data_IF_486035976876
#
_entry.id   IF_486035976876
#
_cell.length_a   1.000
_cell.length_b   1.000
_cell.length_c   1.000
_cell.angle_alpha   90.00
_cell.angle_beta   90.00
_cell.angle_gamma   90.00
#
_symmetry.space_group_name_H-M   'P 1'
#
loop_
_entity.id
_entity.type
_entity.pdbx_description
1 polymer ?
#
# COMPACT_ATOMS: atom_id res chain seq x y z
N UNK A 1 6.93 24.56 30.42
CA UNK A 1 6.88 23.19 29.71
C UNK A 1 5.41 22.89 29.46
N UNK A 2 5.19 24.01 27.78
CA UNK A 2 3.73 23.89 26.77
C UNK A 2 4.17 24.55 25.34
N UNK A 3 5.05 25.03 25.88
CA UNK A 3 5.13 26.10 24.17
C UNK A 3 5.44 25.57 23.14
N UNK A 4 5.98 24.18 22.98
CA UNK A 4 6.38 23.11 21.64
C UNK A 4 4.97 23.12 21.26
N UNK A 5 4.13 22.81 22.47
CA UNK A 5 2.67 21.71 21.76
C UNK A 5 2.01 22.71 20.90
N UNK A 6 2.23 24.04 21.66
CA UNK A 6 0.91 25.48 21.12
C UNK A 6 1.49 26.01 19.99
N UNK A 7 3.08 26.08 19.73
CA UNK A 7 3.49 26.92 18.89
C UNK A 7 3.78 25.87 17.57
N UNK A 8 4.02 24.56 17.84
CA UNK A 8 3.84 23.78 16.25
C UNK A 8 2.83 23.12 15.60
N UNK A 9 1.66 23.04 17.17
CA UNK A 9 0.18 22.58 16.11
C UNK A 9 -0.31 23.74 15.69
N UNK A 10 -0.18 25.30 16.19
CA UNK A 10 -0.22 26.31 15.36
C UNK A 10 0.18 26.68 14.63
N UNK A 11 1.48 26.47 14.12
CA UNK A 11 2.61 27.26 12.86
C UNK A 11 2.68 25.41 12.41
N UNK A 12 2.46 24.32 12.10
CA UNK A 12 2.68 23.70 11.30
C UNK A 12 1.72 22.50 10.96
N UNK A 13 0.86 22.56 12.18
CA UNK A 13 -0.37 21.57 11.61
C UNK A 13 -1.39 22.08 11.78
N UNK A 14 -1.61 23.16 12.25
CA UNK A 14 -3.04 24.34 11.54
C UNK A 14 -2.82 25.04 10.07
N UNK A 15 -1.82 25.02 9.54
CA UNK A 15 -1.22 25.25 8.72
C UNK A 15 -2.16 24.55 7.32
N UNK A 16 -2.93 25.56 6.19
CA UNK A 16 -3.64 24.98 6.00
C UNK A 16 -3.25 23.68 4.28
N UNK A 17 -1.99 24.23 4.17
CA UNK A 17 -1.65 22.83 2.97
C UNK A 17 -0.94 21.92 3.97
N UNK A 18 -0.63 21.73 4.91
CA UNK A 18 -0.05 20.39 5.80
C UNK A 18 -1.62 19.78 6.02
N UNK A 19 -2.90 20.37 6.47
CA UNK A 19 -4.17 19.38 6.42
C UNK A 19 -4.60 18.89 5.54
N UNK A 20 -4.39 19.53 4.04
CA UNK A 20 -5.00 18.76 3.40
C UNK A 20 -3.31 17.90 2.16
N UNK A 21 -1.87 17.79 2.99
CA UNK A 21 -0.92 16.89 2.56
C UNK A 21 -1.67 15.31 3.30
N UNK A 22 -2.53 15.72 4.33
CA UNK A 22 -2.76 14.74 5.00
C UNK A 22 -3.71 13.81 4.42
N UNK A 23 -4.78 14.61 4.36
CA UNK A 23 -5.72 14.11 3.58
C UNK A 23 -5.77 13.71 2.13
N UNK A 24 -4.93 14.56 1.35
CA UNK A 24 -4.46 13.39 0.33
C UNK A 24 -3.30 12.59 0.60
N UNK A 25 -3.13 12.09 1.36
CA UNK A 25 -2.18 11.27 1.63
C UNK A 25 -2.88 9.79 2.43
N UNK A 26 -4.23 10.02 2.85
CA UNK A 26 -5.07 9.18 3.56
C UNK A 26 -5.95 8.54 2.18
N UNK A 27 -6.39 9.96 1.52
CA UNK A 27 -7.60 9.46 -0.16
C UNK A 27 -6.49 8.90 -0.37
N UNK A 28 -5.54 9.32 -1.15
CA UNK A 28 -4.89 8.83 -2.29
C UNK A 28 -4.37 7.55 -1.65
N UNK A 29 -3.76 6.94 -0.17
CA UNK A 29 -3.98 5.91 0.15
C UNK A 29 -4.64 4.78 0.27
N UNK A 30 -6.02 4.84 0.42
CA UNK A 30 -6.94 4.37 0.47
C UNK A 30 -7.63 4.07 -0.97
N UNK A 31 -7.71 5.25 -1.98
CA UNK A 31 -7.91 5.14 -3.53
C UNK A 31 -6.82 4.25 -4.04
N UNK A 32 -5.71 3.57 -3.70
CA UNK A 32 -4.39 2.66 -4.11
C UNK A 32 -4.70 1.67 -3.34
N UNK A 33 -5.12 1.08 -1.66
CA UNK A 33 -5.20 0.07 -1.75
C UNK A 33 -5.98 -0.54 -2.00
N UNK A 34 -7.30 -0.68 -3.21
CA UNK A 34 -7.38 -2.07 -3.71
C UNK A 34 -6.69 -2.08 -5.18
N UNK A 35 -6.48 -1.28 -5.66
CA UNK A 35 -5.23 -1.62 -6.40
C UNK A 35 -4.04 -1.98 -6.37
N UNK A 36 -3.43 -1.77 -5.14
CA UNK A 36 -1.83 -2.56 -4.22
C UNK A 36 -2.61 -4.43 -3.90
N UNK A 37 -4.22 -4.04 -3.59
CA UNK A 37 -4.56 -5.42 -3.10
C UNK A 37 -4.70 -6.16 -3.92
N UNK A 38 -5.57 -6.07 -5.64
CA UNK A 38 -5.65 -6.37 -6.63
C UNK A 38 -4.18 -7.04 -7.13
N UNK A 39 -3.16 -6.17 -7.19
CA UNK A 39 -1.82 -6.45 -7.78
C UNK A 39 -1.03 -7.78 -7.00
N UNK A 40 -1.32 -7.70 -5.65
CA UNK A 40 -1.04 -9.40 -4.52
C UNK A 40 -1.49 -10.14 -5.32
N UNK A 41 -2.86 -9.92 -5.14
CA UNK A 41 -3.94 -11.21 -5.05
C UNK A 41 -3.66 -12.33 -6.99
N UNK A 42 -3.24 -11.05 -7.50
CA UNK A 42 -2.54 -11.59 -9.14
C UNK A 42 -1.71 -12.30 -9.28
N UNK A 43 -0.43 -12.02 -8.44
CA UNK A 43 0.60 -12.43 -7.95
C UNK A 43 0.82 -13.42 -7.36
N UNK A 44 0.00 -13.81 -6.27
CA UNK A 44 0.13 -14.92 -5.68
C UNK A 44 -0.84 -16.01 -6.58
N UNK A 45 -1.62 -15.67 -7.20
CA UNK A 45 -2.71 -16.74 -8.07
C UNK A 45 -1.81 -17.27 -9.43
N UNK A 46 -0.81 -16.22 -9.60
CA UNK A 46 -0.13 -16.75 -10.76
C UNK A 46 0.89 -17.70 -10.08
N UNK A 47 1.81 -17.26 -8.95
CA UNK A 47 2.53 -18.28 -8.67
C UNK A 47 1.95 -19.69 -8.14
N UNK A 48 1.12 -19.83 -7.77
CA UNK A 48 0.37 -20.95 -7.59
C UNK A 48 0.07 -21.74 -9.08
N UNK A 49 -0.33 -21.44 -9.50
CA UNK A 49 -0.63 -21.77 -11.18
C UNK A 49 0.83 -22.65 -11.56
N UNK A 50 1.89 -21.90 -11.56
CA UNK A 50 3.65 -22.09 -12.13
C UNK A 50 3.65 -23.58 -11.36
N UNK A 51 3.62 -23.39 -9.80
CA UNK A 51 3.90 -24.35 -8.88
C UNK A 51 2.77 -25.94 -9.59
N UNK A 52 1.45 -25.39 -9.71
CA UNK A 52 1.09 -26.63 -9.63
C UNK A 52 1.11 -27.36 -11.37
N UNK A 53 1.16 -26.69 -12.75
CA UNK A 53 2.20 -26.63 -13.65
C UNK A 53 3.27 -27.41 -13.72
N UNK A 54 4.46 -26.97 -13.21
CA UNK A 54 5.92 -28.04 -12.70
C UNK A 54 5.32 -28.74 -12.39
N UNK A 55 4.11 -29.02 -10.91
CA UNK A 55 4.46 -30.78 -10.48
C UNK A 55 3.67 -31.89 -11.11
N UNK A 56 2.42 -30.86 -11.53
CA UNK A 56 2.21 -31.97 -12.94
C UNK A 56 2.94 -32.34 -14.38
N UNK A 57 3.79 -31.65 -14.58
CA UNK A 57 4.51 -31.91 -15.39
C UNK A 57 4.72 -33.30 -15.31
N UNK A 58 4.87 -34.75 -15.53
CA UNK A 58 5.01 -35.88 -15.81
C UNK A 58 7.00 -35.51 -16.31
N UNK A 59 7.87 -36.33 -15.53
CA UNK A 59 9.16 -36.26 -16.14
C UNK A 59 9.00 -37.00 -17.06
N UNK A 60 8.58 -35.87 -18.46
CA UNK A 60 9.23 -36.63 -19.50
C UNK A 60 10.42 -36.71 -19.80
N UNK A 61 11.33 -37.48 -18.92
CA UNK A 61 12.38 -38.36 -19.17
C UNK A 61 12.91 -39.02 -20.77
N UNK A 62 12.93 -38.55 -21.45
CA UNK A 62 12.81 -39.43 -23.07
C UNK A 62 14.36 -38.72 -23.49
#
# INVERSE_FOLDING_TARGET
MIFYHSWLYRSILNTEWFMWTMVYLVLGGNLLAPIVAWFYAVMRRRRKTKRETHARMPHRTS
#
